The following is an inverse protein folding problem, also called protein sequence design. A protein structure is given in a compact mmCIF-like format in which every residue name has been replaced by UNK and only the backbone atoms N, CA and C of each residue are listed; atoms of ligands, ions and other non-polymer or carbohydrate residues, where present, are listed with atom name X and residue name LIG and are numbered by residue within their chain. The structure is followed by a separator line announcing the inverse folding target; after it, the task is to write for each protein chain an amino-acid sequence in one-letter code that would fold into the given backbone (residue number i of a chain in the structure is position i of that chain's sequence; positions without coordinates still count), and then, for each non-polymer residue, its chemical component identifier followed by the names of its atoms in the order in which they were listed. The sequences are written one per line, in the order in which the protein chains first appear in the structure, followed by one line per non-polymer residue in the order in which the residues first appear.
data_IF_393576447310
#
_entry.id   IF_393576447310
#
_cell.length_a   1.000
_cell.length_b   1.000
_cell.length_c   1.000
_cell.angle_alpha   90.00
_cell.angle_beta   90.00
_cell.angle_gamma   90.00
#
_symmetry.space_group_name_H-M   'P 1'
#
loop_
_entity.id
_entity.type
_entity.pdbx_description
1 polymer ?
#
# COMPACT_ATOMS: atom_id res chain seq x y z
N UNK A 1 5.67 -6.12 -6.02
CA UNK A 1 4.42 -7.31 -6.23
C UNK A 1 3.26 -6.14 -5.62
N UNK A 2 1.92 -6.40 -6.54
CA UNK A 2 0.24 -5.18 -6.38
C UNK A 2 -0.35 -5.99 -5.55
N UNK A 3 -1.07 -5.34 -4.82
CA UNK A 3 -2.69 -5.42 -4.41
C UNK A 3 -3.21 -4.20 -4.55
N UNK A 4 -4.88 -4.87 -4.04
CA UNK A 4 -5.68 -3.34 -3.71
C UNK A 4 -5.79 -3.85 -1.90
N UNK A 5 -6.03 -2.24 -1.72
CA UNK A 5 -6.65 -2.33 -0.25
C UNK A 5 -8.02 -3.35 -0.37
N UNK A 6 -8.63 -3.27 1.44
CA UNK A 6 -7.89 -2.49 2.78
C UNK A 6 -6.94 -3.38 3.07
N UNK A 7 -6.18 -2.58 4.26
CA UNK A 7 -5.18 -2.90 5.18
C UNK A 7 -5.06 -4.53 4.84
N UNK A 8 -6.00 -5.20 5.57
CA UNK A 8 -6.28 -6.60 5.75
C UNK A 8 -5.84 -7.57 4.53
N UNK A 9 -6.13 -7.25 3.49
CA UNK A 9 -5.88 -7.66 2.35
C UNK A 9 -4.35 -7.80 1.82
N UNK A 10 -3.73 -6.62 2.06
CA UNK A 10 -1.94 -6.76 1.94
C UNK A 10 -1.65 -7.32 3.09
N UNK A 11 -2.26 -7.40 3.88
CA UNK A 11 -1.25 -8.24 5.39
C UNK A 11 -1.97 -9.85 4.83
N UNK A 12 -2.76 -10.36 4.26
CA UNK A 12 -3.30 -11.58 3.59
C UNK A 12 -2.19 -11.46 2.93
N UNK A 13 -2.06 -11.01 1.74
CA UNK A 13 -1.32 -11.76 0.23
C UNK A 13 -0.14 -11.32 0.73
N UNK A 14 -0.01 -10.39 1.54
CA UNK A 14 1.73 -10.19 1.74
C UNK A 14 2.15 -11.42 2.50
N UNK A 15 1.54 -11.96 3.71
CA UNK A 15 1.96 -13.09 4.56
C UNK A 15 1.93 -14.17 3.63
N UNK A 16 1.38 -14.64 2.08
CA UNK A 16 1.24 -15.77 1.70
C UNK A 16 2.60 -15.38 0.65
N UNK A 17 2.49 -14.36 0.24
CA UNK A 17 4.42 -14.07 -0.76
C UNK A 17 5.02 -14.63 0.14
N UNK A 18 5.14 -14.26 1.58
CA UNK A 18 6.40 -14.81 2.41
C UNK A 18 6.79 -15.96 2.35
N UNK A 19 5.44 -16.69 2.91
CA UNK A 19 5.21 -18.11 2.78
C UNK A 19 5.69 -18.91 1.39
N UNK A 20 6.15 -18.26 0.11
CA UNK A 20 6.56 -18.82 -1.05
C UNK A 20 7.85 -17.87 -0.69
N UNK A 21 8.37 -17.09 -0.67
CA UNK A 21 9.56 -16.70 -0.48
C UNK A 21 10.41 -17.51 0.43
N UNK A 22 9.54 -18.22 1.28
CA UNK A 22 10.45 -18.86 2.13
C UNK A 22 10.83 -20.52 1.53
N UNK A 23 9.77 -21.01 0.44
CA UNK A 23 9.95 -22.50 0.03
C UNK A 23 10.94 -22.49 -1.04
N UNK A 24 11.03 -20.82 -1.60
CA UNK A 24 11.86 -21.49 -2.89
C UNK A 24 13.28 -20.73 -2.55
N UNK A 25 13.43 -20.12 -1.22
CA UNK A 25 14.76 -19.75 -0.81
C UNK A 25 15.02 -18.73 -1.60
N UNK A 26 13.74 -17.48 -1.86
CA UNK A 26 14.21 -15.71 -2.04
C UNK A 26 14.25 -14.83 -0.67
N UNK A 27 14.75 -14.17 -0.86
CA UNK A 27 14.21 -13.06 0.42
C UNK A 27 13.40 -11.77 0.31
N UNK A 28 12.46 -12.33 0.92
CA UNK A 28 10.92 -11.31 0.76
C UNK A 28 11.23 -9.58 0.74
N UNK A 29 12.12 -9.26 1.46
CA UNK A 29 12.52 -7.61 1.19
C UNK A 29 13.38 -7.37 -0.34
N UNK A 30 13.71 -8.06 -1.11
CA UNK A 30 13.85 -8.01 -2.65
C UNK A 30 12.88 -7.64 -3.39
N UNK A 31 11.65 -7.49 -3.03
CA UNK A 31 10.19 -7.36 -3.47
C UNK A 31 9.72 -5.84 -3.03
N UNK A 32 9.12 -4.86 -3.77
CA UNK A 32 9.33 -3.67 -3.42
C UNK A 32 7.50 -4.20 -3.60
N UNK A 33 6.37 -3.95 -2.15
CA UNK A 33 5.27 -4.38 -2.40
C UNK A 33 4.19 -2.73 -2.01
N UNK A 34 3.07 -2.87 -3.07
CA UNK A 34 2.85 -1.35 -3.73
C UNK A 34 1.00 -1.90 -3.42
N UNK A 35 0.46 -0.88 -3.00
CA UNK A 35 -0.60 -1.30 -2.66
C UNK A 35 -2.00 0.29 -3.74
N UNK A 36 -2.64 -0.50 -4.30
CA UNK A 36 -3.84 0.20 -5.22
C UNK A 36 -4.88 0.79 -4.01
N UNK A 37 -5.34 2.01 -4.22
CA UNK A 37 -6.83 1.98 -3.00
C UNK A 37 -7.44 3.36 -3.96
N UNK A 38 -8.60 3.54 -3.45
CA UNK A 38 -9.31 4.36 -3.70
C UNK A 38 -9.33 5.57 -3.32
N UNK A 39 -10.11 6.60 -3.62
CA UNK A 39 -10.02 8.26 -3.30
C UNK A 39 -10.40 8.31 -1.99
N UNK A 40 -11.84 7.28 -1.64
CA UNK A 40 -12.62 7.14 -0.03
C UNK A 40 -11.78 6.46 0.30
N UNK A 41 -10.34 5.96 0.81
CA UNK A 41 -9.40 5.02 1.59
C UNK A 41 -8.18 5.70 1.82
N UNK A 42 -8.53 7.13 1.65
CA UNK A 42 -7.21 7.87 2.11
C UNK A 42 -7.03 8.01 3.27
N UNK A 43 -8.02 7.84 4.48
CA UNK A 43 -8.28 8.34 6.03
C UNK A 43 -7.15 7.98 6.42
N UNK A 44 -6.57 6.28 5.83
CA UNK A 44 -5.93 5.65 7.37
C UNK A 44 -4.27 5.08 6.31
N UNK A 45 -3.73 6.27 5.59
CA UNK A 45 -1.97 5.79 5.66
C UNK A 45 -1.32 5.18 6.29
N UNK A 46 -1.23 5.47 7.42
CA UNK A 46 -0.59 5.19 8.76
C UNK A 46 -0.49 3.24 9.02
N UNK A 47 -1.60 2.79 8.59
CA UNK A 47 -1.96 1.17 8.61
C UNK A 47 -1.33 0.54 7.72
N UNK A 48 -1.00 1.09 6.57
CA UNK A 48 -0.33 0.44 5.43
C UNK A 48 1.16 0.64 5.52
N UNK A 49 1.34 1.89 6.18
CA UNK A 49 2.83 1.99 6.90
C UNK A 49 3.80 0.48 7.64
N UNK A 50 2.39 0.60 8.48
CA UNK A 50 2.88 -0.34 9.55
C UNK A 50 2.88 -1.77 9.08
N UNK A 51 2.18 -1.93 7.96
CA UNK A 51 2.18 -3.13 7.51
C UNK A 51 3.26 -3.35 6.80
N UNK A 52 4.26 -2.10 6.39
CA UNK A 52 5.18 -2.65 5.45
C UNK A 52 5.08 -2.11 3.93
N UNK A 53 4.22 -1.25 3.60
CA UNK A 53 3.77 -1.24 2.22
C UNK A 53 4.81 -0.14 1.59
N UNK A 54 5.38 -0.39 0.71
CA UNK A 54 6.75 0.53 -0.10
C UNK A 54 6.26 1.73 -0.21
N UNK A 55 5.09 1.64 -1.62
CA UNK A 55 4.45 2.08 -2.21
C UNK A 55 2.98 2.16 -1.93
N UNK A 56 2.45 3.46 -2.22
CA UNK A 56 0.92 3.38 -1.94
C UNK A 56 -0.11 4.30 -3.14
N UNK A 57 -0.88 3.76 -4.02
CA UNK A 57 -1.26 4.45 -5.14
C UNK A 57 -2.28 4.77 -4.92
N UNK A 58 -2.84 5.99 -5.51
CA UNK A 58 -4.30 6.24 -5.67
C UNK A 58 -5.12 6.53 -6.73
N UNK A 59 -6.16 5.81 -7.09
CA UNK A 59 -6.63 5.79 -8.17
C UNK A 59 -7.88 7.10 -8.64
N UNK A 60 -7.06 7.78 -9.23
CA UNK A 60 -8.06 9.44 -9.67
C UNK A 60 -8.63 9.10 -10.95
N UNK A 61 -10.25 9.04 -10.90
CA UNK A 61 -11.24 9.09 -12.01
C UNK A 61 -11.79 10.48 -12.08
N UNK A 62 -12.57 10.38 -13.47
CA UNK A 62 -13.01 11.98 -14.05
C UNK A 62 -13.71 12.62 -12.56
N UNK A 63 -13.64 13.85 -12.50
CA UNK A 63 -13.06 14.92 -12.91
C UNK A 63 -11.52 15.02 -12.85
N UNK A 64 -10.91 13.79 -12.50
CA UNK A 64 -9.32 14.04 -11.74
C UNK A 64 -9.63 15.02 -10.65
N UNK A 65 -10.10 14.84 -9.39
CA UNK A 65 -9.83 15.46 -8.19
C UNK A 65 -8.53 14.57 -7.55
N UNK A 66 -7.52 15.86 -7.14
CA UNK A 66 -6.43 15.40 -6.69
C UNK A 66 -6.39 15.62 -5.57
N UNK A 67 -7.59 16.04 -4.93
CA UNK A 67 -7.85 15.96 -3.05
C UNK A 67 -7.27 15.02 -2.41
N UNK A 68 -7.37 13.57 -2.82
CA UNK A 68 -7.18 12.38 -2.36
C UNK A 68 -5.17 12.36 -2.10
N UNK A 69 -4.71 12.77 -3.56
CA UNK A 69 -3.51 12.71 -3.44
C UNK A 69 -2.68 13.69 -2.48
N UNK A 70 -3.59 14.89 -2.72
CA UNK A 70 -3.13 15.76 -1.38
C UNK A 70 -3.07 15.72 0.92
N UNK A 71 -4.09 14.87 0.44
CA UNK A 71 -4.38 14.13 1.68
C UNK A 71 -3.13 13.07 2.23
N UNK A 72 -2.79 12.07 0.72
CA UNK A 72 -1.87 11.25 0.99
C UNK A 72 -0.51 11.97 1.63
N UNK A 73 0.01 13.06 0.96
CA UNK A 73 0.73 13.80 0.71
C UNK A 73 1.30 14.36 2.09
N UNK A 74 -0.05 15.69 2.68
CA UNK A 74 0.34 15.55 4.01
C UNK A 74 0.70 14.74 5.15
N UNK A 75 -0.23 13.53 4.94
CA UNK A 75 0.01 12.28 5.93
C UNK A 75 1.33 11.63 6.28
N UNK A 76 2.45 11.62 4.43
CA UNK A 76 3.49 11.27 4.74
C UNK A 76 4.00 12.29 5.68
N UNK A 77 3.94 13.57 4.77
CA UNK A 77 5.16 14.39 5.64
C UNK A 77 4.75 14.55 7.14
N UNK A 78 3.90 14.34 7.72
CA UNK A 78 3.46 14.32 8.96
C UNK A 78 4.04 13.45 9.71
N UNK A 79 4.22 11.78 8.89
CA UNK A 79 4.77 11.02 9.49
C UNK A 79 6.53 11.09 9.72
N UNK A 80 7.35 11.91 9.27
CA UNK A 80 8.30 12.08 9.54
C UNK A 80 9.51 12.47 8.05
#
# INVERSE_FOLDING_TARGET
WNCFGPPENFAELSAILDDWCAKVGRDPSEIERTVSIGPDDVEDVGRYVDLGVDHLVVGTGDPFDLGPLESLIAQRDALG
#
